data_IF_105736795861
#
_entry.id   IF_105736795861
#
_cell.length_a   1.000
_cell.length_b   1.000
_cell.length_c   1.000
_cell.angle_alpha   90.00
_cell.angle_beta   90.00
_cell.angle_gamma   90.00
#
_symmetry.space_group_name_H-M   'P 1'
#
loop_
_entity.id
_entity.type
_entity.pdbx_description
1 polymer ?
#
# COMPACT_ATOMS: atom_id res chain seq x y z
N UNK A 1 -12.56 7.74 24.39
CA UNK A 1 -11.88 9.01 23.83
C UNK A 1 -10.27 8.49 22.81
N UNK A 2 -9.76 7.81 23.35
CA UNK A 2 -8.57 7.27 22.76
C UNK A 2 -8.36 6.27 21.61
N UNK A 3 -9.17 5.38 21.96
CA UNK A 3 -9.21 4.01 21.60
C UNK A 3 -10.54 4.25 20.12
N UNK A 4 -11.29 5.04 20.23
CA UNK A 4 -12.26 5.35 18.96
C UNK A 4 -11.36 6.69 18.00
N UNK A 5 -10.61 7.23 18.19
CA UNK A 5 -10.03 8.14 17.56
C UNK A 5 -8.75 7.39 16.80
N UNK A 6 -7.56 6.25 17.09
CA UNK A 6 -7.43 5.28 16.98
C UNK A 6 -7.70 4.55 15.86
N UNK A 7 -9.03 3.75 16.35
CA UNK A 7 -9.72 3.12 15.59
C UNK A 7 -10.13 3.67 14.04
N UNK A 8 -10.65 5.22 14.10
CA UNK A 8 -10.88 5.93 12.64
C UNK A 8 -9.95 6.22 12.59
N UNK A 9 -8.80 6.36 13.38
CA UNK A 9 -7.82 7.36 11.63
C UNK A 9 -7.14 5.70 11.41
N UNK A 10 -6.88 4.50 11.98
CA UNK A 10 -6.85 3.47 11.52
C UNK A 10 -7.71 2.96 10.09
N UNK A 11 -9.34 3.06 10.47
CA UNK A 11 -9.63 2.72 9.22
C UNK A 11 -9.81 3.93 8.05
N UNK A 12 -9.54 5.08 8.24
CA UNK A 12 -9.40 5.82 7.06
C UNK A 12 -7.62 5.53 6.57
N UNK A 13 -6.90 5.45 7.56
CA UNK A 13 -5.70 5.03 7.16
C UNK A 13 -5.40 3.70 5.96
N UNK A 14 -6.06 2.99 6.48
CA UNK A 14 -6.72 1.71 5.94
C UNK A 14 -6.74 1.59 4.61
N UNK A 15 -7.86 2.75 4.39
CA UNK A 15 -8.58 3.20 2.73
C UNK A 15 -7.72 3.75 2.28
N UNK A 16 -7.27 4.92 2.46
CA UNK A 16 -6.38 5.68 2.03
C UNK A 16 -5.16 4.27 1.15
N UNK A 17 -4.45 3.75 2.47
CA UNK A 17 -3.71 2.49 1.55
C UNK A 17 -4.13 1.84 0.40
N UNK A 18 -5.60 1.75 0.71
CA UNK A 18 -6.08 0.42 -0.30
C UNK A 18 -6.35 1.30 -1.55
N UNK A 19 -6.34 2.29 -1.62
CA UNK A 19 -6.50 3.06 -2.85
C UNK A 19 -4.87 3.34 -3.65
N UNK A 20 -3.81 3.66 -2.69
CA UNK A 20 -2.51 3.75 -3.15
C UNK A 20 -2.09 2.27 -3.94
N UNK A 21 -2.76 1.29 -2.73
CA UNK A 21 -1.91 0.05 -3.54
C UNK A 21 -2.84 -0.36 -4.68
N UNK A 22 -4.04 0.40 -4.60
CA UNK A 22 -4.39 0.13 -6.03
C UNK A 22 -4.57 0.53 -7.30
N UNK A 23 -4.09 1.99 -7.24
CA UNK A 23 -3.32 2.85 -8.12
C UNK A 23 -1.88 2.40 -8.70
N UNK A 24 -0.96 1.78 -7.64
CA UNK A 24 0.33 1.20 -7.88
C UNK A 24 0.31 -0.01 -8.87
N UNK A 25 -0.33 -0.85 -8.00
CA UNK A 25 -0.91 -2.29 -8.69
C UNK A 25 -1.21 -1.94 -10.17
N UNK A 26 -2.06 -0.81 -10.43
CA UNK A 26 -2.60 -0.80 -11.87
C UNK A 26 -1.27 -0.15 -12.98
N UNK A 27 -0.63 0.85 -12.38
CA UNK A 27 0.76 1.71 -12.46
C UNK A 27 1.83 0.34 -13.13
N UNK A 28 2.25 -0.29 -12.01
CA UNK A 28 3.02 -1.31 -12.41
C UNK A 28 2.29 -2.23 -13.54
N UNK A 29 1.32 -3.28 -13.10
CA UNK A 29 1.03 -3.51 -14.60
C UNK A 29 0.74 -3.10 -16.10
N UNK A 30 0.64 -1.64 -16.12
CA UNK A 30 0.41 -0.89 -17.11
C UNK A 30 2.06 -0.66 -17.70
N UNK A 31 2.80 -0.49 -16.96
CA UNK A 31 4.43 -0.58 -17.15
C UNK A 31 5.04 -2.23 -17.63
N UNK A 32 4.96 -2.99 -17.08
CA UNK A 32 5.35 -4.57 -17.08
C UNK A 32 4.84 -4.88 -18.74
N UNK A 33 3.89 -4.16 -18.84
CA UNK A 33 3.13 -4.46 -20.33
C UNK A 33 3.60 -3.81 -21.34
N UNK A 34 4.00 -2.71 -21.40
CA UNK A 34 4.44 -2.10 -22.03
C UNK A 34 6.31 -2.33 -22.33
N UNK A 35 7.03 -2.58 -21.62
CA UNK A 35 7.97 -3.66 -21.29
C UNK A 35 8.15 -4.64 -22.53
N UNK A 36 7.05 -5.38 -21.99
CA UNK A 36 7.03 -6.39 -22.94
C UNK A 36 6.48 -6.17 -24.41
N UNK A 37 6.11 -5.04 -24.93
CA UNK A 37 5.64 -4.98 -26.49
C UNK A 37 6.74 -4.47 -27.41
N UNK A 38 8.07 -3.72 -26.08
CA UNK A 38 8.95 -2.77 -26.92
C UNK A 38 10.27 -3.20 -26.46
N UNK A 39 10.22 -4.69 -26.36
CA UNK A 39 11.56 -5.76 -26.61
C UNK A 39 11.71 -6.01 -28.18
N UNK A 40 10.71 -5.19 -29.15
CA UNK A 40 10.80 -6.14 -30.66
C UNK A 40 10.81 -5.16 -31.89
N UNK A 41 10.79 -3.56 -31.70
CA UNK A 41 10.56 -3.11 -32.10
C UNK A 41 11.47 -1.45 -31.94
N UNK A 42 12.79 -1.30 -33.11
CA UNK A 42 13.45 0.22 -32.99
C UNK A 42 14.68 0.13 -31.79
N UNK A 43 15.92 -0.31 -32.65
CA UNK A 43 16.88 0.21 -32.33
C UNK A 43 16.67 1.84 -33.01
N UNK A 44 17.12 2.83 -31.88
CA UNK A 44 17.53 4.34 -31.73
C UNK A 44 17.53 4.87 -30.80
N UNK A 45 18.59 5.14 -29.94
CA UNK A 45 18.67 6.24 -28.96
C UNK A 45 17.59 7.11 -28.09
N UNK A 46 17.02 6.14 -27.13
CA UNK A 46 16.78 6.92 -25.93
C UNK A 46 16.68 6.10 -24.66
N UNK A 47 17.06 6.20 -23.85
CA UNK A 47 17.35 5.87 -22.44
C UNK A 47 16.60 4.91 -21.86
N UNK A 48 16.84 3.43 -21.60
CA UNK A 48 16.18 2.73 -20.84
C UNK A 48 16.47 2.69 -19.35
N UNK A 49 17.38 3.48 -18.71
CA UNK A 49 17.33 3.92 -17.37
C UNK A 49 15.96 4.53 -16.68
N UNK A 50 15.04 4.98 -17.49
CA UNK A 50 14.02 5.70 -16.94
C UNK A 50 12.77 5.05 -16.18
N UNK A 51 12.62 3.79 -17.12
CA UNK A 51 11.76 2.83 -16.76
C UNK A 51 11.81 1.94 -16.10
N UNK A 52 12.92 1.52 -15.62
CA UNK A 52 12.92 1.04 -14.75
C UNK A 52 13.25 1.22 -13.18
N UNK A 53 13.74 2.70 -13.32
CA UNK A 53 13.75 3.85 -12.22
C UNK A 53 12.28 4.21 -11.55
N UNK A 54 11.54 4.14 -12.65
CA UNK A 54 9.91 4.73 -12.73
C UNK A 54 9.00 2.83 -11.93
N UNK A 55 9.61 1.94 -12.11
CA UNK A 55 9.20 0.23 -11.65
C UNK A 55 9.76 0.27 -10.00
N UNK A 56 10.85 0.79 -10.06
CA UNK A 56 11.49 0.39 -8.75
C UNK A 56 10.64 1.06 -7.44
N UNK A 57 10.64 2.79 -8.24
CA UNK A 57 9.78 4.08 -7.64
C UNK A 57 8.33 3.33 -7.16
N UNK A 58 7.42 2.31 -8.06
CA UNK A 58 6.13 1.54 -8.11
C UNK A 58 6.16 0.79 -7.22
N UNK A 59 6.70 0.09 -7.28
CA UNK A 59 7.01 -1.23 -6.21
C UNK A 59 7.75 -0.88 -4.69
N UNK A 60 8.43 0.17 -4.56
CA UNK A 60 8.64 1.06 -2.88
C UNK A 60 7.17 1.58 -2.92
N UNK A 61 6.92 2.21 -3.50
CA UNK A 61 5.40 2.81 -3.21
C UNK A 61 4.04 1.61 -2.55
N UNK A 62 4.17 0.67 -3.68
CA UNK A 62 3.28 -0.40 -3.01
C UNK A 62 3.69 -0.95 -1.74
N UNK A 63 4.84 -1.45 -1.46
CA UNK A 63 5.69 -2.01 -0.32
C UNK A 63 5.15 -0.67 0.90
N UNK A 64 5.61 0.38 0.71
CA UNK A 64 5.26 1.32 2.06
C UNK A 64 3.38 1.24 2.22
N UNK A 65 2.53 1.23 1.07
CA UNK A 65 0.82 0.71 1.07
C UNK A 65 0.82 0.04 1.89
N UNK A 66 1.57 -1.62 1.76
CA UNK A 66 1.09 -2.36 2.59
C UNK A 66 1.73 -2.51 3.90
N UNK A 67 2.76 -1.77 4.22
CA UNK A 67 3.24 -1.99 5.22
C UNK A 67 2.44 -0.70 6.36
N UNK A 68 1.65 0.49 5.94
CA UNK A 68 0.52 1.20 6.39
C UNK A 68 -0.70 0.40 6.36
N UNK A 69 -0.80 -0.34 5.78
CA UNK A 69 -2.27 -1.13 6.22
C UNK A 69 -1.87 -2.20 6.77
N UNK A 70 -0.86 -2.56 7.18
CA UNK A 70 -0.48 -3.57 8.22
C UNK A 70 -0.58 -2.97 9.81
N UNK A 71 0.20 -1.35 9.56
CA UNK A 71 0.42 -1.06 11.22
C UNK A 71 -1.44 -0.48 11.46
N UNK A 72 -1.72 -0.01 10.37
CA UNK A 72 -3.36 0.70 10.54
C UNK A 72 -4.17 -1.11 11.13
N UNK A 73 -4.27 -2.17 10.60
CA UNK A 73 -4.90 -3.24 10.74
C UNK A 73 -4.42 -3.76 12.59
N UNK A 74 -2.75 -3.54 12.46
CA UNK A 74 -2.13 -3.81 13.85
C UNK A 74 -3.22 -2.96 15.16
N UNK A 75 -3.39 -1.81 14.76
CA UNK A 75 -3.81 -0.79 15.52
C UNK A 75 -5.08 -1.31 15.67
N UNK A 76 -5.61 -1.49 14.72
CA UNK A 76 -7.69 -2.21 14.80
C UNK A 76 -7.53 -3.27 16.19
N UNK A 77 -6.74 -4.06 15.97
CA UNK A 77 -6.31 -5.52 16.80
C UNK A 77 -6.35 -5.46 17.86
N UNK A 78 -4.85 -4.07 18.46
CA UNK A 78 -4.59 -3.96 19.74
C UNK A 78 -5.60 -2.74 20.01
N UNK A 79 -6.70 -2.17 19.41
CA UNK A 79 -8.06 -1.52 20.19
C UNK A 79 -8.96 -2.34 20.55
N UNK A 80 -9.35 -3.71 19.88
CA UNK A 80 -9.97 -4.81 20.24
C UNK A 80 -9.52 -5.72 21.46
N UNK A 81 -8.59 -5.76 21.22
CA UNK A 81 -7.43 -6.04 22.43
C UNK A 81 -7.91 -5.92 24.17
N UNK A 82 -7.72 -4.37 23.23
CA UNK A 82 -7.86 -3.49 24.92
C UNK A 82 -9.58 -3.39 24.89
N UNK A 83 -10.43 -3.51 24.09
CA UNK A 83 -11.67 -3.14 24.36
C UNK A 83 -12.22 -4.79 25.20
N UNK A 84 -11.75 -6.01 24.63
CA UNK A 84 -11.81 -7.23 25.28
C UNK A 84 -10.99 -7.35 26.76
N UNK A 85 -10.18 -6.70 27.18
CA UNK A 85 -9.48 -6.66 28.37
C UNK A 85 -10.51 -5.88 29.11
N UNK A 86 -11.18 -4.37 28.80
CA UNK A 86 -11.79 -4.05 29.78
C UNK A 86 -13.39 -4.66 29.83
N UNK A 87 -13.49 -5.76 28.79
CA UNK A 87 -14.73 -6.17 28.86
C UNK A 87 -14.74 -7.50 30.54
N UNK A 88 -13.45 -8.15 30.21
CA UNK A 88 -13.10 -9.42 31.10
C UNK A 88 -12.82 -8.66 32.29
N UNK A 89 -12.50 -7.57 32.53
CA UNK A 89 -12.16 -6.89 34.10
C UNK A 89 -13.59 -6.99 34.76
N UNK A 90 -14.58 -6.94 33.93
CA UNK A 90 -15.75 -6.18 34.55
C UNK A 90 -16.97 -7.55 34.98
N UNK A 91 -16.10 -8.88 34.84
CA UNK A 91 -16.89 -10.17 35.37
C UNK A 91 -16.64 -10.71 36.76
#
# INVERSE_FOLDING_TARGET
MRVDSAFSAGVQGFQQAQQLASNSANNIARQTSNVSDGAQELGATAAPYRSEESLNTQLVNLNVAEQQAKSSAKVISAADEMLGSIIDIKV
#
